data_IF_890266976509
#
_entry.id   IF_890266976509
#
_cell.length_a   1.000
_cell.length_b   1.000
_cell.length_c   1.000
_cell.angle_alpha   90.00
_cell.angle_beta   90.00
_cell.angle_gamma   90.00
#
_symmetry.space_group_name_H-M   'P 1'
#
loop_
_entity.id
_entity.type
_entity.pdbx_description
1 polymer ?
#
# COMPACT_ATOMS: atom_id res chain seq x y z
N UNK A 1 18.02 0.36 -15.65
CA UNK A 1 18.27 1.36 -14.16
C UNK A 1 19.21 2.37 -13.68
N UNK A 2 19.80 3.23 -14.99
CA UNK A 2 20.54 4.10 -14.93
C UNK A 2 19.29 5.36 -15.19
N UNK A 3 18.89 5.01 -16.51
CA UNK A 3 17.90 6.35 -16.81
C UNK A 3 16.76 6.38 -15.81
N UNK A 4 16.41 5.64 -15.44
CA UNK A 4 15.35 5.59 -14.10
C UNK A 4 16.20 6.59 -12.96
N UNK A 5 17.54 5.91 -12.68
CA UNK A 5 17.81 7.04 -11.75
C UNK A 5 18.58 8.57 -12.07
N UNK A 6 18.36 8.48 -13.14
CA UNK A 6 18.67 9.72 -13.83
C UNK A 6 17.88 10.79 -14.19
N UNK A 7 16.28 10.11 -13.73
CA UNK A 7 14.91 10.69 -13.89
C UNK A 7 14.69 10.47 -15.05
N UNK A 8 15.24 9.99 -16.19
CA UNK A 8 14.55 9.46 -17.20
C UNK A 8 13.42 8.46 -17.17
N UNK A 9 12.65 8.77 -17.15
CA UNK A 9 11.47 7.82 -16.75
C UNK A 9 11.17 7.27 -18.51
N UNK A 10 10.99 7.97 -19.46
CA UNK A 10 11.05 7.71 -20.80
C UNK A 10 12.04 6.71 -21.72
N UNK A 11 12.93 7.02 -21.20
CA UNK A 11 14.24 6.36 -21.77
C UNK A 11 14.32 4.95 -21.16
N UNK A 12 13.59 5.21 -19.43
CA UNK A 12 13.71 3.58 -19.00
C UNK A 12 12.42 3.00 -19.23
N UNK A 13 11.33 3.34 -19.58
CA UNK A 13 10.00 2.82 -20.26
C UNK A 13 10.85 2.31 -21.70
N UNK A 14 11.31 3.20 -23.13
CA UNK A 14 11.62 2.02 -23.88
C UNK A 14 12.68 1.26 -23.59
N UNK A 15 13.68 1.42 -23.08
CA UNK A 15 14.64 -0.05 -23.02
C UNK A 15 14.42 -1.07 -22.05
N UNK A 16 12.87 -0.89 -20.89
CA UNK A 16 12.20 -2.33 -20.99
C UNK A 16 11.14 -2.79 -21.84
N UNK A 17 11.00 -2.20 -22.52
CA UNK A 17 10.15 -2.67 -23.72
C UNK A 17 11.15 -3.36 -24.95
N UNK A 18 12.09 -2.56 -25.39
CA UNK A 18 12.96 -3.26 -26.04
C UNK A 18 13.22 -4.55 -25.20
N UNK A 19 13.69 -4.80 -24.09
CA UNK A 19 14.21 -6.10 -23.84
C UNK A 19 12.77 -7.04 -23.73
N UNK A 20 11.90 -6.59 -23.36
CA UNK A 20 10.61 -7.22 -23.62
C UNK A 20 10.37 -7.76 -25.11
N UNK A 21 10.73 -7.40 -25.80
CA UNK A 21 10.56 -7.75 -27.76
C UNK A 21 11.69 -8.32 -27.87
N UNK A 22 13.02 -9.05 -27.00
CA UNK A 22 13.97 -9.57 -27.92
C UNK A 22 14.24 -10.50 -26.81
N UNK A 23 13.93 -10.57 -26.51
CA UNK A 23 13.67 -12.18 -25.32
C UNK A 23 12.47 -12.15 -23.83
N UNK A 24 12.40 -13.70 -23.35
CA UNK A 24 11.40 -13.73 -22.49
C UNK A 24 11.44 -12.60 -21.32
N UNK A 25 10.32 -12.11 -21.32
CA UNK A 25 10.27 -11.28 -20.36
C UNK A 25 10.88 -11.85 -18.51
N UNK A 26 11.44 -11.46 -18.08
CA UNK A 26 11.85 -11.45 -16.66
C UNK A 26 10.73 -11.04 -15.92
N UNK A 27 10.66 -11.96 -14.72
CA UNK A 27 9.48 -11.36 -13.47
C UNK A 27 9.81 -10.37 -13.43
N UNK A 28 10.71 -9.72 -12.87
CA UNK A 28 11.43 -8.63 -12.51
C UNK A 28 11.28 -7.74 -13.93
N UNK A 29 11.63 -7.84 -15.20
CA UNK A 29 11.40 -7.14 -15.64
C UNK A 29 9.91 -6.52 -15.90
N UNK A 30 9.05 -7.71 -15.48
CA UNK A 30 7.61 -7.58 -15.72
C UNK A 30 6.99 -6.31 -14.29
N UNK A 31 7.51 -6.83 -12.95
CA UNK A 31 7.03 -5.95 -12.25
C UNK A 31 7.82 -4.62 -12.40
N UNK A 32 8.94 -3.98 -12.90
CA UNK A 32 9.32 -3.16 -12.92
C UNK A 32 8.71 -2.18 -14.06
N UNK A 33 8.20 -2.59 -15.38
CA UNK A 33 7.41 -1.87 -16.08
C UNK A 33 6.26 -1.65 -15.71
N UNK A 34 5.83 -2.89 -15.32
CA UNK A 34 3.92 -2.50 -13.97
C UNK A 34 4.53 -0.77 -13.50
N UNK A 35 5.20 -0.95 -12.75
CA UNK A 35 6.08 -0.05 -11.44
C UNK A 35 5.76 1.17 -12.63
N UNK A 36 6.47 1.05 -13.59
CA UNK A 36 6.83 2.28 -14.25
C UNK A 36 5.70 2.98 -14.89
N UNK A 37 4.63 1.81 -15.63
CA UNK A 37 3.35 2.65 -15.80
C UNK A 37 2.28 2.81 -15.00
N UNK A 38 2.45 2.73 -13.63
CA UNK A 38 1.64 3.37 -12.59
C UNK A 38 2.47 4.57 -12.22
N UNK A 39 3.38 4.49 -12.22
CA UNK A 39 4.23 5.78 -11.86
C UNK A 39 4.27 6.81 -12.72
N UNK A 40 4.19 6.48 -13.65
CA UNK A 40 3.51 7.84 -15.07
C UNK A 40 1.67 7.81 -15.55
N UNK A 41 1.13 6.95 -14.40
CA UNK A 41 -0.27 6.99 -14.52
C UNK A 41 -1.05 6.68 -15.80
N UNK A 42 0.09 5.45 -16.76
CA UNK A 42 -0.38 4.53 -17.69
C UNK A 42 -1.28 3.18 -17.57
N UNK A 43 -2.20 4.01 -17.17
CA UNK A 43 -3.03 2.51 -16.48
C UNK A 43 -3.02 1.49 -17.74
N UNK A 44 -3.39 1.76 -18.99
CA UNK A 44 -3.37 0.84 -20.26
C UNK A 44 -1.95 -0.11 -19.92
N UNK A 45 -0.96 0.55 -19.84
CA UNK A 45 0.43 -0.57 -19.67
C UNK A 45 0.53 -1.14 -18.75
N UNK A 46 -0.13 -0.64 -17.16
CA UNK A 46 -0.12 -0.99 -16.34
C UNK A 46 -1.13 -2.86 -15.92
N UNK A 47 -2.06 -2.09 -16.80
CA UNK A 47 -2.89 -3.20 -17.05
C UNK A 47 -2.42 -4.22 -17.99
N UNK A 48 -2.00 -3.92 -19.15
CA UNK A 48 -1.43 -4.75 -19.94
C UNK A 48 -0.64 -6.14 -19.82
N UNK A 49 0.35 -5.16 -18.49
CA UNK A 49 1.81 -6.24 -17.76
C UNK A 49 1.05 -6.90 -16.64
N UNK A 50 -0.08 -6.22 -16.29
CA UNK A 50 -0.94 -6.86 -15.07
C UNK A 50 -1.12 -8.23 -15.39
N UNK A 51 -1.77 -8.46 -16.61
CA UNK A 51 -2.66 -9.63 -17.11
C UNK A 51 -1.13 -10.77 -17.35
N UNK A 52 0.02 -9.96 -17.71
CA UNK A 52 1.19 -11.13 -18.06
C UNK A 52 1.76 -11.33 -16.55
N UNK A 53 1.64 -10.61 -15.79
CA UNK A 53 2.07 -10.99 -14.21
C UNK A 53 1.04 -12.28 -13.85
N UNK A 54 0.11 -11.97 -13.65
CA UNK A 54 -1.38 -12.59 -13.25
C UNK A 54 -1.45 -14.00 -14.19
N UNK A 55 -0.99 -14.39 -14.91
CA UNK A 55 -0.55 -15.48 -15.53
C UNK A 55 0.62 -16.19 -15.01
N UNK A 56 1.26 -15.60 -14.04
CA UNK A 56 2.40 -16.54 -13.66
C UNK A 56 2.38 -15.90 -12.07
N UNK A 57 1.30 -15.51 -11.61
CA UNK A 57 0.64 -15.61 -10.33
C UNK A 57 0.94 -17.11 -8.94
N UNK A 58 1.36 -17.71 -9.90
CA UNK A 58 1.30 -19.38 -8.33
C UNK A 58 3.38 -19.06 -8.50
N UNK A 59 4.03 -18.37 -9.10
CA UNK A 59 5.40 -17.97 -8.40
C UNK A 59 5.43 -17.40 -6.99
N UNK A 60 5.20 -18.14 -5.99
CA UNK A 60 5.36 -17.46 -4.27
C UNK A 60 6.10 -15.97 -4.41
N UNK A 61 7.37 -16.53 -4.80
CA UNK A 61 8.56 -15.37 -4.53
C UNK A 61 7.75 -14.29 -4.96
N UNK A 62 7.00 -13.68 -5.94
CA UNK A 62 6.47 -12.08 -6.52
C UNK A 62 4.98 -12.09 -6.04
N UNK A 63 4.18 -12.73 -5.30
CA UNK A 63 2.87 -12.83 -5.12
C UNK A 63 2.36 -11.52 -4.64
N UNK A 64 3.80 -11.15 -3.38
CA UNK A 64 3.20 -9.65 -2.81
C UNK A 64 3.67 -8.63 -3.31
N UNK A 65 4.36 -8.76 -4.45
CA UNK A 65 4.98 -7.52 -5.28
C UNK A 65 3.86 -7.64 -6.19
N UNK A 66 2.92 -8.33 -7.03
CA UNK A 66 1.75 -8.63 -7.91
C UNK A 66 0.80 -7.63 -7.23
N UNK A 67 0.55 -7.97 -5.49
CA UNK A 67 -0.83 -7.97 -4.72
C UNK A 67 -0.84 -6.04 -4.76
N UNK A 68 0.88 -5.85 -4.53
CA UNK A 68 0.85 -4.04 -4.47
C UNK A 68 0.69 -3.02 -5.65
N UNK A 69 1.16 -4.03 -6.15
CA UNK A 69 0.49 -2.91 -8.02
C UNK A 69 -0.41 -3.29 -8.22
N UNK A 70 -1.37 -4.47 -7.53
CA UNK A 70 -3.06 -4.37 -7.97
C UNK A 70 -3.40 -3.28 -7.76
N UNK A 71 -2.98 -3.16 -5.88
CA UNK A 71 -3.59 -2.31 -5.29
C UNK A 71 -3.21 -0.86 -5.84
N UNK A 72 -1.79 -0.78 -6.17
CA UNK A 72 -1.88 0.79 -7.12
C UNK A 72 -2.58 1.00 -8.10
N UNK A 73 -2.70 0.16 -8.64
CA UNK A 73 -3.55 0.05 -10.02
C UNK A 73 -4.69 0.55 -9.62
N UNK A 74 -5.96 -0.11 -8.81
CA UNK A 74 -7.02 0.11 -8.48
C UNK A 74 -7.39 1.06 -8.07
N UNK A 75 -5.91 1.65 -7.30
CA UNK A 75 -6.27 3.22 -6.52
C UNK A 75 -5.92 4.72 -7.56
N UNK A 76 -5.64 4.04 -8.58
CA UNK A 76 -5.05 4.85 -9.57
C UNK A 76 -6.61 4.70 -10.94
N UNK A 77 -7.35 3.91 -10.86
CA UNK A 77 -8.63 3.60 -11.56
C UNK A 77 -9.64 3.80 -10.37
N UNK A 78 -9.42 4.39 -9.06
CA UNK A 78 -10.62 5.20 -8.28
C UNK A 78 -11.36 4.28 -7.78
N UNK A 79 -11.08 2.56 -7.88
CA UNK A 79 -11.54 1.47 -7.75
C UNK A 79 -11.30 1.26 -5.95
N UNK A 80 -12.16 1.58 -5.28
CA UNK A 80 -11.80 1.51 -3.79
C UNK A 80 -11.57 -0.19 -3.27
N UNK A 81 -13.10 -0.55 -3.65
CA UNK A 81 -13.44 -1.99 -3.22
C UNK A 81 -12.31 -2.72 -3.49
N UNK A 82 -11.99 -2.87 -4.79
CA UNK A 82 -10.85 -4.15 -5.35
C UNK A 82 -9.25 -3.26 -5.27
N UNK A 83 -9.47 -2.28 -4.59
CA UNK A 83 -7.93 -1.86 -4.20
C UNK A 83 -7.74 -2.36 -2.33
N UNK A 84 -8.93 -2.29 -1.78
CA UNK A 84 -9.36 -2.79 -0.26
C UNK A 84 -9.35 -4.73 -0.06
N UNK A 85 -9.70 -5.14 -1.28
CA UNK A 85 -9.59 -6.60 -1.46
C UNK A 85 -8.10 -6.72 -1.29
N UNK A 86 -7.45 -5.95 -2.48
CA UNK A 86 -5.81 -6.34 -2.94
C UNK A 86 -5.08 -6.61 -2.02
N UNK A 87 -5.43 -5.55 -0.62
CA UNK A 87 -4.86 -5.12 0.94
C UNK A 87 -4.64 -6.32 2.10
N UNK A 88 -6.30 -6.39 1.42
CA UNK A 88 -6.75 -7.80 2.55
C UNK A 88 -6.42 -8.79 2.01
N UNK A 89 -5.96 -9.51 0.76
CA UNK A 89 -5.29 -10.35 0.52
C UNK A 89 -3.88 -10.58 0.99
N UNK A 90 -3.07 -9.52 0.78
CA UNK A 90 -1.73 -9.26 1.22
C UNK A 90 -1.33 -9.31 2.64
N UNK A 91 -2.39 -8.64 3.40
CA UNK A 91 -2.34 -8.98 5.09
C UNK A 91 -2.43 -10.42 5.01
N UNK A 92 -3.75 -10.96 4.23
CA UNK A 92 -3.94 -12.19 4.67
C UNK A 92 -2.44 -13.26 4.44
N UNK A 93 -1.90 -12.75 3.29
CA UNK A 93 -0.78 -13.57 2.67
C UNK A 93 0.81 -13.67 3.51
N UNK A 94 0.86 -12.02 4.14
CA UNK A 94 1.86 -12.04 4.69
C UNK A 94 1.29 -10.95 6.06
N UNK A 95 1.06 -11.22 7.30
CA UNK A 95 0.78 -10.70 8.04
C UNK A 95 1.34 -9.81 8.99
N UNK A 96 2.80 -10.25 8.76
CA UNK A 96 3.97 -9.04 9.05
C UNK A 96 4.03 -8.15 8.58
N UNK A 97 3.94 -7.70 7.18
CA UNK A 97 4.25 -6.72 6.54
C UNK A 97 3.70 -5.18 7.21
N UNK A 98 4.17 -4.74 7.69
CA UNK A 98 3.80 -3.18 8.45
C UNK A 98 3.14 -2.06 7.53
N UNK A 99 3.65 -2.35 6.29
CA UNK A 99 3.44 -1.34 5.03
C UNK A 99 2.17 -1.67 4.62
N UNK A 100 1.40 -2.92 3.98
CA UNK A 100 0.66 -3.47 4.11
C UNK A 100 -0.67 -3.06 5.17
N UNK A 101 -0.54 -2.71 6.27
CA UNK A 101 -1.48 -2.48 7.71
C UNK A 101 -1.44 -0.92 7.38
N UNK A 102 -0.46 -0.06 7.51
CA UNK A 102 -0.66 1.13 7.44
C UNK A 102 -1.27 1.75 5.84
N UNK A 103 -1.02 1.25 4.90
CA UNK A 103 -1.73 1.52 4.00
C UNK A 103 -3.22 1.06 3.54
N UNK A 104 -3.39 -0.11 4.22
CA UNK A 104 -5.14 -0.62 4.24
C UNK A 104 -5.64 0.31 5.64
N UNK A 105 -5.17 1.11 7.09
CA UNK A 105 -5.70 1.59 7.67
C UNK A 105 -5.85 3.31 7.24
N UNK A 106 -4.97 3.43 6.17
CA UNK A 106 -5.62 4.32 5.18
C UNK A 106 -6.31 4.80 4.40
N UNK A 107 -6.47 3.70 3.61
CA UNK A 107 -7.66 3.89 2.88
C UNK A 107 -8.57 3.23 3.54
N UNK A 108 -8.88 2.63 4.49
CA UNK A 108 -10.01 2.04 5.52
C UNK A 108 -10.93 3.79 5.91
N UNK A 109 -9.98 4.01 6.32
CA UNK A 109 -10.59 5.81 7.15
C UNK A 109 -10.77 6.86 5.59
N UNK A 110 -9.88 6.56 4.43
CA UNK A 110 -10.59 7.63 3.81
C UNK A 110 -11.92 7.01 2.56
N UNK A 111 -11.62 6.12 2.44
CA UNK A 111 -12.56 4.72 2.06
C UNK A 111 -14.23 4.83 2.52
N UNK A 112 -13.91 4.40 3.54
CA UNK A 112 -15.33 3.51 4.45
C UNK A 112 -15.82 4.29 5.35
N UNK A 113 -17.08 4.07 5.18
CA UNK A 113 -18.14 5.14 6.50
C UNK A 113 -18.59 3.85 7.28
N UNK A 114 -18.38 3.54 8.42
CA UNK A 114 -18.41 2.73 8.99
C UNK A 114 -17.50 1.50 9.50
N UNK A 115 -16.31 1.64 8.92
CA UNK A 115 -15.22 0.56 9.36
C UNK A 115 -14.03 1.41 10.40
N UNK A 116 -14.36 2.49 10.53
CA UNK A 116 -13.35 3.63 11.71
C UNK A 116 -12.92 2.70 12.53
N UNK A 117 -12.61 2.20 13.47
CA UNK A 117 -12.42 1.06 14.30
C UNK A 117 -11.26 -0.17 13.90
N UNK A 118 -11.75 -0.02 12.77
CA UNK A 118 -11.21 -1.35 11.89
C UNK A 118 -9.32 0.09 11.14
N UNK A 119 -9.65 0.76 10.98
CA UNK A 119 -8.66 1.42 10.99
C UNK A 119 -7.57 1.70 11.79
N UNK A 120 -8.39 2.22 13.23
CA UNK A 120 -7.37 2.42 13.63
C UNK A 120 -6.56 1.25 14.60
N UNK A 121 -7.09 -0.09 14.19
CA UNK A 121 -6.86 -1.58 14.75
C UNK A 121 -5.50 -1.59 13.54
N UNK A 122 -5.77 -1.83 12.55
CA UNK A 122 -4.75 -1.57 11.17
C UNK A 122 -3.97 -0.84 11.37
N UNK A 123 -3.89 0.42 12.26
CA UNK A 123 -2.74 1.22 11.93
C UNK A 123 -1.94 0.85 13.61
N UNK A 124 -2.37 0.72 14.47
CA UNK A 124 -1.77 -0.44 15.27
C UNK A 124 -1.22 -1.53 15.11
N UNK A 125 -1.92 -2.16 14.09
CA UNK A 125 -0.62 -3.75 13.72
C UNK A 125 0.34 -3.18 13.06
N UNK A 126 0.33 -1.94 12.30
CA UNK A 126 1.37 -1.35 11.67
C UNK A 126 2.53 -1.12 12.67
N UNK A 127 1.81 0.03 13.63
CA UNK A 127 2.90 -0.04 14.58
C UNK A 127 3.84 -0.88 15.69
N UNK A 128 3.18 -2.35 16.10
CA UNK A 128 2.99 -2.91 16.65
C UNK A 128 4.45 -4.38 15.73
N UNK A 129 3.86 -4.27 14.47
CA UNK A 129 5.17 -4.60 13.60
C UNK A 129 6.36 -3.81 13.39
N UNK A 130 6.60 -2.96 14.02
CA UNK A 130 7.73 -2.07 13.87
C UNK A 130 7.95 -0.94 12.81
N UNK A 131 6.79 -0.38 12.28
CA UNK A 131 6.71 0.70 11.03
C UNK A 131 7.63 1.56 11.58
N UNK A 132 8.23 2.52 10.51
CA UNK A 132 9.24 3.27 10.19
C UNK A 132 9.23 4.22 11.24
N UNK A 133 10.34 4.66 11.20
CA UNK A 133 10.16 6.24 12.45
C UNK A 133 9.77 7.11 12.32
N UNK A 134 9.90 7.42 10.40
CA UNK A 134 9.25 8.41 9.76
C UNK A 134 7.51 8.06 9.85
N UNK A 135 6.57 7.22 10.17
CA UNK A 135 5.35 6.95 9.40
C UNK A 135 5.06 6.49 10.84
N UNK A 136 5.48 6.62 11.95
CA UNK A 136 5.01 6.53 13.38
C UNK A 136 4.16 7.41 13.71
N UNK A 137 4.50 8.91 13.51
CA UNK A 137 3.63 9.90 13.93
C UNK A 137 2.11 10.03 12.98
N UNK A 138 2.34 9.87 12.77
CA UNK A 138 0.84 9.74 11.06
C UNK A 138 0.43 8.34 10.92
N UNK A 139 0.68 7.49 11.82
CA UNK A 139 0.39 5.96 12.29
C UNK A 139 -0.26 5.96 12.97
N UNK A 140 0.02 7.04 14.59
CA UNK A 140 -0.59 7.15 15.70
C UNK A 140 -1.43 7.91 15.56
N UNK A 141 -1.57 9.05 14.16
CA UNK A 141 -2.60 9.81 14.32
C UNK A 141 -4.00 9.41 13.79
N UNK A 142 -3.39 8.34 12.86
CA UNK A 142 -4.85 7.65 11.97
C UNK A 142 -5.27 6.71 13.23
N UNK A 143 -4.36 6.36 14.11
CA UNK A 143 -5.26 5.34 15.26
C UNK A 143 -5.88 6.02 15.91
N UNK A 144 -5.97 7.54 16.32
CA UNK A 144 -6.76 8.56 17.48
C UNK A 144 -7.49 8.99 16.13
N UNK A 145 -7.47 9.25 15.21
CA UNK A 145 -8.56 9.15 14.06
C UNK A 145 -9.78 8.37 13.74
N UNK A 146 -9.18 7.37 13.76
CA UNK A 146 -9.84 6.00 13.66
C UNK A 146 -10.97 5.67 15.05
N UNK A 147 -10.04 5.89 15.89
CA UNK A 147 -10.71 5.56 17.74
C UNK A 147 -11.90 7.07 17.38
N UNK A 148 -11.47 7.96 17.64
CA UNK A 148 -12.38 9.16 17.41
C UNK A 148 -13.81 9.24 16.94
N UNK A 149 -13.25 8.50 15.45
CA UNK A 149 -14.71 8.63 14.55
C UNK A 149 -15.66 7.19 14.95
N UNK A 150 -14.78 6.27 15.79
CA UNK A 150 -15.66 4.74 16.32
C UNK A 150 -16.43 5.54 17.48
N UNK A 151 -15.98 6.80 18.00
CA UNK A 151 -16.89 7.10 19.60
C UNK A 151 -15.81 6.98 20.57
N UNK A 152 -14.74 6.02 20.37
CA UNK A 152 -13.57 6.00 21.46
C UNK A 152 -12.94 7.04 21.89
N UNK A 153 -13.71 8.07 22.66
CA UNK A 153 -12.99 9.00 22.96
C UNK A 153 -12.33 8.94 24.29
N UNK A 154 -12.32 10.18 25.57
CA UNK A 154 -11.23 10.09 26.33
C UNK A 154 -12.08 9.33 27.91
N UNK A 155 -13.09 8.73 27.36
CA UNK A 155 -13.58 7.97 28.61
C UNK A 155 -13.82 6.48 28.43
N UNK A 156 -13.09 5.95 27.29
CA UNK A 156 -12.84 4.90 26.77
C UNK A 156 -11.56 4.54 28.35
N UNK A 157 -11.85 3.41 29.28
CA UNK A 157 -10.70 3.06 30.51
C UNK A 157 -9.97 2.42 30.34
N UNK A 158 -10.03 1.54 29.47
CA UNK A 158 -8.71 0.35 28.47
C UNK A 158 -7.48 0.99 28.12
N UNK A 159 -7.29 2.31 27.91
CA UNK A 159 -5.77 3.04 27.48
C UNK A 159 -6.38 2.99 25.69
N UNK A 160 -6.60 2.50 25.26
CA UNK A 160 -7.26 2.31 23.60
C UNK A 160 -7.94 3.44 23.51
N UNK A 161 -8.16 5.43 23.76
CA UNK A 161 -8.44 5.79 23.12
C UNK A 161 -7.67 7.36 22.17
N UNK A 162 -8.64 7.48 21.79
CA UNK A 162 -8.03 8.55 21.09
C UNK A 162 -7.42 10.01 21.38
N UNK A 163 -7.99 10.34 22.61
CA UNK A 163 -6.80 11.13 23.64
C UNK A 163 -5.72 10.63 23.69
N UNK A 164 -5.02 9.56 24.07
CA UNK A 164 -3.88 8.94 24.24
C UNK A 164 -3.01 8.72 23.42
N UNK A 165 -3.85 8.36 22.08
CA UNK A 165 -3.27 8.17 20.89
C UNK A 165 -2.64 9.40 20.52
N UNK A 166 -3.58 10.19 20.24
CA UNK A 166 -3.32 11.91 19.91
C UNK A 166 -2.02 12.01 20.80
N UNK A 167 -1.99 12.39 21.76
CA UNK A 167 -0.70 12.60 22.98
C UNK A 167 0.43 11.48 22.48
N UNK A 168 0.48 10.49 22.09
CA UNK A 168 1.62 9.65 21.49
C UNK A 168 1.93 10.27 20.62
N UNK A 169 0.86 10.46 19.05
CA UNK A 169 1.55 10.93 18.21
C UNK A 169 2.30 12.65 17.66
N UNK A 170 1.60 13.85 19.36
CA UNK A 170 2.45 14.71 19.11
C UNK A 170 3.93 14.33 19.87
N UNK A 171 4.38 13.77 20.55
CA UNK A 171 5.28 13.42 21.36
C UNK A 171 6.14 12.62 19.98
N UNK A 172 5.88 12.15 19.23
CA UNK A 172 6.38 11.24 18.13
C UNK A 172 6.75 12.20 17.39
N UNK A 173 6.23 13.14 16.96
CA UNK A 173 6.65 14.66 15.72
C UNK A 173 6.02 15.94 16.53
N UNK A 174 6.98 16.52 17.48
CA UNK A 174 6.38 17.68 18.03
C UNK A 174 6.45 18.76 17.33
#
# INVERSE_FOLDING_TARGET
MIAFKQGDLTAAKSYLFDGFQTSQPSMNGLLALCSLGLLQGDITLATAVMDELNKRKDAASHKKDILYLEFYKHYLEENAEAGQAALEELVKSDPTDATAWSILARTTLSCSEGNQQAAAQYARASLELGAESSERGNLRMLESLGQLSAGHHSRVLNGSNALKSAQKAFHTNP
#
